data_IF_295471454541
#
_entry.id   IF_295471454541
#
_cell.length_a   1.000
_cell.length_b   1.000
_cell.length_c   1.000
_cell.angle_alpha   90.00
_cell.angle_beta   90.00
_cell.angle_gamma   90.00
#
_symmetry.space_group_name_H-M   'P 1'
#
loop_
_entity.id
_entity.type
_entity.pdbx_description
1 polymer ?
#
# COMPACT_ATOMS: atom_id res chain seq x y z
N UNK A 1 41.48 -11.76 -8.07
CA UNK A 1 41.18 -10.85 -9.26
C UNK A 1 39.65 -11.36 -9.52
N UNK A 2 38.91 -10.29 -9.72
CA UNK A 2 37.63 -10.37 -9.91
C UNK A 2 37.38 -11.12 -11.39
N UNK A 3 36.88 -12.20 -11.81
CA UNK A 3 36.91 -12.65 -13.14
C UNK A 3 35.52 -11.44 -13.99
N UNK A 4 35.45 -11.37 -15.75
CA UNK A 4 34.41 -10.99 -16.22
C UNK A 4 33.13 -11.41 -15.51
N UNK A 5 32.76 -10.10 -15.19
CA UNK A 5 30.73 -10.13 -14.95
C UNK A 5 29.90 -9.64 -15.78
N UNK A 6 28.53 -10.65 -15.55
CA UNK A 6 27.74 -10.51 -16.95
C UNK A 6 27.13 -9.09 -16.69
N UNK A 7 26.83 -8.89 -17.96
CA UNK A 7 25.67 -7.35 -18.21
C UNK A 7 24.63 -7.78 -17.61
N UNK A 8 24.36 -6.34 -16.55
CA UNK A 8 23.25 -6.10 -16.25
C UNK A 8 22.26 -5.06 -16.04
N UNK A 9 21.31 -4.70 -16.19
CA UNK A 9 20.38 -3.55 -16.63
C UNK A 9 20.59 -2.29 -15.47
N UNK A 10 21.59 -2.10 -14.61
CA UNK A 10 21.95 -1.13 -13.97
C UNK A 10 23.58 -1.47 -13.43
N UNK A 11 24.15 -0.19 -13.79
CA UNK A 11 25.38 -0.18 -13.58
C UNK A 11 25.36 0.60 -11.97
N UNK A 12 27.23 1.70 -11.98
CA UNK A 12 27.48 2.43 -11.07
C UNK A 12 27.58 3.85 -11.62
N UNK A 13 27.61 4.62 -10.18
CA UNK A 13 27.72 6.27 -10.89
C UNK A 13 28.82 6.13 -12.03
N UNK A 14 28.43 7.02 -13.04
CA UNK A 14 29.30 7.47 -13.65
C UNK A 14 28.87 6.72 -15.01
N UNK A 15 28.09 5.32 -15.06
CA UNK A 15 27.63 3.85 -15.96
C UNK A 15 26.48 3.86 -15.60
N UNK A 16 25.49 4.48 -15.31
CA UNK A 16 24.25 3.90 -14.85
C UNK A 16 23.06 2.95 -15.33
N UNK A 17 23.40 3.20 -16.76
CA UNK A 17 23.02 2.29 -18.26
C UNK A 17 21.37 2.70 -18.20
N UNK A 18 21.35 4.45 -17.91
CA UNK A 18 20.11 4.90 -18.54
C UNK A 18 20.36 5.78 -20.31
N UNK A 19 19.46 6.22 -20.63
CA UNK A 19 19.16 6.94 -21.82
C UNK A 19 20.39 8.13 -21.46
N UNK A 20 21.04 8.79 -22.57
CA UNK A 20 22.40 9.97 -22.44
C UNK A 20 21.33 10.84 -22.90
N UNK A 21 21.15 11.79 -21.66
CA UNK A 21 20.71 13.03 -21.12
C UNK A 21 21.42 14.35 -21.41
N UNK A 22 20.77 14.83 -22.38
CA UNK A 22 21.21 16.83 -22.61
C UNK A 22 20.04 17.25 -22.57
N UNK A 23 20.26 18.47 -21.87
CA UNK A 23 19.52 19.94 -22.20
C UNK A 23 18.85 19.82 -20.84
N UNK A 24 18.72 18.92 -19.67
CA UNK A 24 18.05 19.00 -18.45
C UNK A 24 19.33 20.21 -17.40
N UNK A 25 18.42 20.79 -16.85
CA UNK A 25 19.52 21.61 -16.05
C UNK A 25 18.17 21.47 -14.24
N UNK A 26 19.02 20.72 -13.20
CA UNK A 26 18.34 21.30 -11.96
C UNK A 26 19.05 21.80 -11.06
N UNK A 27 17.96 22.42 -10.51
CA UNK A 27 18.22 23.26 -9.11
C UNK A 27 17.93 22.82 -7.90
N UNK A 28 18.64 23.00 -7.09
CA UNK A 28 18.46 22.82 -5.51
C UNK A 28 19.16 24.03 -4.54
N UNK A 29 18.76 24.35 -3.63
CA UNK A 29 19.13 25.04 -2.38
C UNK A 29 19.58 23.41 -1.49
N UNK A 30 20.60 24.42 -1.12
CA UNK A 30 21.20 23.54 0.64
C UNK A 30 20.38 23.68 1.48
N UNK A 31 19.84 22.58 2.55
CA UNK A 31 19.30 22.44 3.60
C UNK A 31 19.12 22.89 4.92
N UNK A 32 20.18 23.45 4.59
CA UNK A 32 20.84 24.94 5.70
C UNK A 32 20.30 26.10 6.02
N UNK A 33 19.87 25.95 4.35
CA UNK A 33 19.22 27.52 3.92
C UNK A 33 17.89 27.29 3.57
N UNK A 34 17.41 26.16 4.24
CA UNK A 34 15.66 26.19 3.96
C UNK A 34 15.00 26.17 5.77
N UNK A 35 14.07 26.35 5.75
CA UNK A 35 13.16 26.20 6.90
C UNK A 35 12.53 24.70 6.49
N UNK A 36 13.39 23.97 7.61
CA UNK A 36 12.61 22.34 7.90
C UNK A 36 11.36 22.26 8.06
N UNK A 37 10.71 21.36 6.94
CA UNK A 37 9.00 21.26 6.93
C UNK A 37 7.94 22.52 6.81
N UNK A 38 8.95 23.56 6.01
CA UNK A 38 8.21 24.69 5.65
C UNK A 38 6.64 24.21 5.25
N UNK A 39 5.68 25.04 5.83
CA UNK A 39 4.10 24.40 4.98
C UNK A 39 3.33 23.33 5.17
N UNK A 40 4.21 22.31 6.35
CA UNK A 40 3.92 20.54 5.95
C UNK A 40 2.10 20.97 6.87
N UNK A 41 1.69 21.51 7.46
CA UNK A 41 0.70 21.68 7.93
C UNK A 41 -0.87 21.86 7.11
N UNK A 42 -0.15 22.91 6.04
CA UNK A 42 -1.39 23.22 5.12
C UNK A 42 -1.34 22.15 3.80
N UNK A 43 0.27 22.10 3.26
CA UNK A 43 -0.23 21.46 2.21
C UNK A 43 -0.04 19.56 2.38
N UNK A 44 0.90 19.45 3.66
CA UNK A 44 0.91 18.05 3.78
C UNK A 44 -1.04 17.37 4.38
N UNK A 45 -2.03 17.86 4.89
CA UNK A 45 -2.93 18.05 5.13
C UNK A 45 -3.87 17.43 3.68
N UNK A 46 -3.97 18.93 2.87
CA UNK A 46 -4.63 18.74 2.11
C UNK A 46 -4.24 17.54 0.73
N UNK A 47 -2.82 17.85 0.35
CA UNK A 47 -2.45 16.54 -0.35
C UNK A 47 -2.20 14.84 0.05
N UNK A 48 -2.01 14.85 1.56
CA UNK A 48 -2.36 13.47 2.23
C UNK A 48 -4.00 13.24 1.75
N UNK A 49 -4.79 13.97 1.98
CA UNK A 49 -6.00 13.56 1.48
C UNK A 49 -6.51 13.87 0.43
N UNK A 50 -5.77 14.11 -0.52
CA UNK A 50 -6.26 14.02 -2.27
C UNK A 50 -5.65 12.61 -2.25
N UNK A 51 -4.26 12.39 -1.93
CA UNK A 51 -3.69 11.22 -2.15
C UNK A 51 -4.31 10.23 -1.57
N UNK A 52 -4.83 10.11 -0.48
CA UNK A 52 -5.90 8.89 0.19
C UNK A 52 -7.16 8.80 -0.67
N UNK A 53 -7.87 10.23 -1.20
CA UNK A 53 -9.06 10.12 -1.82
C UNK A 53 -9.06 8.90 -3.02
N UNK A 54 -8.07 9.17 -4.05
CA UNK A 54 -7.82 8.75 -5.22
C UNK A 54 -7.45 6.89 -4.82
N UNK A 55 -7.20 6.27 -3.65
CA UNK A 55 -7.07 5.16 -3.65
C UNK A 55 -8.09 4.24 -2.75
N UNK A 56 -8.69 5.33 -1.81
CA UNK A 56 -9.03 4.72 -1.03
C UNK A 56 -10.15 3.42 -0.93
N UNK A 57 -11.23 3.53 -1.87
CA UNK A 57 -12.01 2.71 -3.07
C UNK A 57 -11.38 1.60 -2.83
N UNK A 58 -10.35 1.52 -3.39
CA UNK A 58 -9.19 0.07 -4.21
C UNK A 58 -9.04 -0.65 -2.64
N UNK A 59 -9.04 0.04 -1.14
CA UNK A 59 -8.48 -1.12 0.13
C UNK A 59 -9.89 -1.05 0.57
N UNK A 60 -11.28 -0.19 0.39
CA UNK A 60 -12.74 -0.32 1.46
C UNK A 60 -13.72 -1.05 0.65
N UNK A 61 -13.04 -1.21 -0.14
CA UNK A 61 -14.22 -1.93 -0.78
C UNK A 61 -13.85 -3.82 -0.78
N UNK A 62 -12.66 -4.29 -1.10
CA UNK A 62 -11.96 -5.42 -0.97
C UNK A 62 -12.21 -5.81 0.79
N UNK A 63 -11.94 -4.76 1.68
CA UNK A 63 -11.39 -4.58 3.33
C UNK A 63 -12.86 -5.25 3.87
N UNK A 64 -14.01 -4.09 3.19
CA UNK A 64 -15.59 -4.16 3.67
C UNK A 64 -16.18 -5.59 3.20
N UNK A 65 -16.18 -6.41 1.84
CA UNK A 65 -16.57 -7.51 1.58
C UNK A 65 -15.74 -8.38 2.41
N UNK A 66 -14.50 -8.51 3.22
CA UNK A 66 -14.17 -9.70 3.46
C UNK A 66 -14.36 -9.48 5.14
N UNK A 67 -14.53 -8.40 5.19
CA UNK A 67 -15.17 -7.86 6.53
C UNK A 67 -16.05 -8.66 6.92
N UNK A 68 -17.13 -8.19 5.62
CA UNK A 68 -18.83 -8.60 6.19
C UNK A 68 -18.96 -10.21 6.14
N UNK A 69 -18.37 -10.52 5.09
CA UNK A 69 -17.93 -12.30 5.63
C UNK A 69 -17.62 -12.96 6.06
N UNK A 70 -16.47 -12.05 6.99
CA UNK A 70 -16.52 -13.04 8.20
C UNK A 70 -17.24 -12.83 9.56
N UNK A 71 -17.83 -11.50 9.56
CA UNK A 71 -18.48 -11.28 10.80
C UNK A 71 -20.17 -11.58 10.18
N UNK A 72 -20.47 -12.16 9.12
CA UNK A 72 -21.60 -13.09 8.77
C UNK A 72 -21.82 -14.95 8.93
N UNK A 73 -20.50 -15.21 8.62
CA UNK A 73 -19.52 -16.90 9.13
C UNK A 73 -19.46 -16.98 10.94
N UNK A 74 -18.69 -15.56 11.30
CA UNK A 74 -18.86 -16.01 12.74
C UNK A 74 -20.13 -15.93 13.56
N UNK A 75 -21.05 -15.12 13.46
CA UNK A 75 -22.23 -14.96 13.94
C UNK A 75 -23.02 -16.48 13.31
N UNK A 76 -23.25 -16.56 12.30
CA UNK A 76 -23.69 -18.12 12.00
C UNK A 76 -23.46 -19.21 12.57
N UNK A 77 -22.21 -19.64 12.83
CA UNK A 77 -21.09 -20.04 13.42
C UNK A 77 -21.73 -20.17 15.23
N UNK A 78 -22.15 -19.31 15.51
CA UNK A 78 -22.25 -18.41 17.24
C UNK A 78 -23.72 -19.09 17.08
N UNK A 79 -24.81 -19.04 16.19
CA UNK A 79 -25.72 -19.53 16.32
C UNK A 79 -25.81 -20.82 15.96
N UNK A 80 -25.50 -21.63 14.92
CA UNK A 80 -25.25 -23.32 15.24
C UNK A 80 -24.80 -24.06 16.20
N UNK A 81 -23.80 -23.39 17.12
CA UNK A 81 -23.57 -23.88 18.62
C UNK A 81 -24.04 -23.47 19.61
N UNK A 82 -25.38 -22.83 19.48
CA UNK A 82 -26.26 -21.74 20.43
C UNK A 82 -27.52 -23.57 20.82
N UNK A 83 -28.16 -22.87 22.09
CA UNK A 83 -29.30 -23.97 21.92
C UNK A 83 -30.67 -23.94 20.93
N UNK A 84 -30.27 -23.49 20.44
CA UNK A 84 -31.40 -22.56 18.92
C UNK A 84 -31.18 -23.19 17.64
N UNK A 85 -29.55 -23.59 17.88
CA UNK A 85 -29.43 -23.71 16.01
C UNK A 85 -29.34 -25.07 15.95
N UNK A 86 -29.10 -26.08 17.40
CA UNK A 86 -28.74 -27.76 17.17
C UNK A 86 -29.54 -28.38 16.41
N UNK A 87 -30.79 -28.35 16.27
CA UNK A 87 -31.71 -28.64 14.97
C UNK A 87 -30.74 -28.75 13.73
N UNK A 88 -30.45 -27.34 13.25
CA UNK A 88 -29.81 -27.11 12.38
C UNK A 88 -28.16 -27.53 11.47
N UNK A 89 -27.81 -27.58 13.27
CA UNK A 89 -25.89 -27.85 13.04
C UNK A 89 -25.92 -29.55 13.15
N UNK A 90 -27.33 -30.50 13.26
CA UNK A 90 -26.97 -31.89 13.09
C UNK A 90 -27.36 -31.61 11.18
N UNK A 91 -28.13 -31.32 10.95
CA UNK A 91 -28.58 -31.15 9.58
C UNK A 91 -27.43 -30.72 9.09
N UNK A 92 -26.46 -29.90 9.23
CA UNK A 92 -25.34 -29.72 8.11
C UNK A 92 -24.19 -30.26 8.51
N UNK A 93 -23.74 -31.21 9.93
CA UNK A 93 -22.85 -31.56 9.84
C UNK A 93 -22.91 -33.05 9.43
N UNK A 94 -23.76 -33.66 8.97
CA UNK A 94 -24.33 -35.31 8.41
C UNK A 94 -23.55 -34.89 6.64
#
# INVERSE_FOLDING_TARGET
>A
MGGPQAKAYMGWWGHLGSPKQKGITSYAISPYAQKPLAHSFKNAYSNSFRRFKSQFLFVLIPAGIYYYWWKNGEAYNAYLYSKAGREELERVNN
#
